data_IF_171272057613
#
_entry.id   IF_171272057613
#
_cell.length_a   1.000
_cell.length_b   1.000
_cell.length_c   1.000
_cell.angle_alpha   90.00
_cell.angle_beta   90.00
_cell.angle_gamma   90.00
#
_symmetry.space_group_name_H-M   'P 1'
#
loop_
_entity.id
_entity.type
_entity.pdbx_description
1 polymer ?
#
# COMPACT_ATOMS: atom_id res chain seq x y z
N UNK A 1 -37.35 -64.79 -53.52
CA UNK A 1 -37.06 -64.70 -52.27
C UNK A 1 -36.15 -62.65 -52.00
N UNK A 2 -37.19 -61.96 -51.48
CA UNK A 2 -36.85 -61.15 -50.21
C UNK A 2 -35.31 -60.94 -49.63
N UNK A 3 -35.19 -59.85 -49.50
CA UNK A 3 -34.61 -59.38 -48.66
C UNK A 3 -34.42 -57.80 -48.84
N UNK A 4 -35.34 -56.72 -47.79
CA UNK A 4 -34.76 -55.49 -48.21
C UNK A 4 -33.69 -55.32 -46.70
N UNK A 5 -32.86 -54.24 -47.14
CA UNK A 5 -32.20 -53.36 -45.31
C UNK A 5 -31.31 -53.07 -46.33
N UNK A 6 -31.65 -51.18 -45.98
CA UNK A 6 -32.03 -50.41 -44.82
C UNK A 6 -30.60 -49.64 -45.14
N UNK A 7 -30.62 -48.60 -45.87
CA UNK A 7 -30.23 -47.09 -45.10
C UNK A 7 -29.08 -47.31 -43.90
N UNK A 8 -28.37 -46.12 -44.78
CA UNK A 8 -27.43 -45.57 -43.71
C UNK A 8 -27.19 -44.17 -44.39
N UNK A 9 -27.69 -43.40 -44.45
CA UNK A 9 -27.48 -41.94 -44.90
C UNK A 9 -26.92 -40.84 -43.95
N UNK A 10 -25.24 -41.14 -43.70
CA UNK A 10 -24.13 -40.53 -42.89
C UNK A 10 -24.73 -38.66 -43.09
N UNK A 11 -25.24 -38.18 -42.55
CA UNK A 11 -25.48 -36.93 -42.69
C UNK A 11 -24.09 -36.23 -41.94
N UNK A 12 -22.86 -35.73 -42.35
CA UNK A 12 -21.88 -35.09 -42.04
C UNK A 12 -22.79 -33.61 -41.35
N UNK A 13 -22.95 -33.68 -40.34
CA UNK A 13 -23.43 -31.54 -39.58
C UNK A 13 -21.81 -31.72 -38.89
N UNK A 14 -21.27 -31.14 -39.63
CA UNK A 14 -19.66 -30.42 -39.33
C UNK A 14 -20.37 -29.08 -38.10
N UNK A 15 -20.13 -29.37 -37.22
CA UNK A 15 -20.50 -28.65 -36.23
C UNK A 15 -19.01 -27.67 -36.28
N UNK A 16 -18.90 -26.53 -37.07
CA UNK A 16 -18.07 -25.19 -36.88
C UNK A 16 -18.56 -25.12 -35.92
N UNK A 17 -18.04 -25.01 -34.56
CA UNK A 17 -17.60 -24.27 -33.23
C UNK A 17 -16.84 -23.24 -33.86
N UNK A 18 -17.27 -22.02 -34.08
CA UNK A 18 -16.72 -20.41 -34.03
C UNK A 18 -15.80 -20.83 -32.97
N UNK A 19 -14.22 -21.03 -32.70
CA UNK A 19 -13.70 -20.84 -31.35
C UNK A 19 -13.93 -19.06 -31.98
N UNK A 20 -14.55 -18.24 -31.26
CA UNK A 20 -14.69 -17.03 -31.03
C UNK A 20 -13.41 -16.84 -29.96
N UNK A 21 -12.29 -16.77 -30.24
CA UNK A 21 -11.22 -16.95 -28.93
C UNK A 21 -11.49 -14.86 -29.25
N UNK A 22 -12.39 -14.34 -28.03
CA UNK A 22 -12.71 -12.78 -27.73
C UNK A 22 -10.96 -12.52 -27.53
N UNK A 23 -10.21 -12.29 -28.20
CA UNK A 23 -8.88 -11.28 -28.10
C UNK A 23 -9.35 -10.48 -27.03
N UNK A 24 -9.01 -10.77 -25.63
CA UNK A 24 -9.08 -9.84 -24.87
C UNK A 24 -7.41 -8.69 -24.69
N UNK A 25 -8.22 -7.14 -25.24
CA UNK A 25 -7.07 -5.72 -25.55
C UNK A 25 -6.48 -5.76 -23.77
N UNK A 26 -5.60 -4.97 -24.28
CA UNK A 26 -4.51 -4.99 -22.70
C UNK A 26 -5.31 -2.94 -22.36
N UNK A 27 -5.48 -3.16 -20.95
CA UNK A 27 -5.69 -1.64 -20.58
C UNK A 27 -4.26 -1.66 -19.97
N UNK A 28 -3.89 -0.17 -20.25
CA UNK A 28 -3.13 0.48 -19.35
C UNK A 28 -3.26 1.68 -18.57
N UNK A 29 -2.56 2.02 -17.16
CA UNK A 29 -3.16 3.21 -16.65
C UNK A 29 -2.19 4.08 -16.30
N UNK A 30 -1.98 5.03 -16.86
CA UNK A 30 -1.35 6.38 -16.37
C UNK A 30 -1.81 7.32 -15.61
N UNK A 31 -1.27 7.35 -14.07
CA UNK A 31 -1.65 7.77 -13.34
C UNK A 31 -1.12 8.40 -12.26
N UNK A 32 -1.17 9.65 -11.77
CA UNK A 32 -0.57 10.66 -10.94
C UNK A 32 -1.00 11.17 -9.73
N UNK A 33 -0.17 11.30 -8.68
CA UNK A 33 -0.96 12.23 -7.27
C UNK A 33 -0.24 13.38 -7.51
N UNK A 34 -0.96 14.32 -6.67
CA UNK A 34 -0.14 15.53 -7.04
C UNK A 34 0.52 16.23 -6.27
N UNK A 35 1.41 15.30 -5.52
CA UNK A 35 2.23 15.28 -4.50
C UNK A 35 2.64 13.84 -4.50
N UNK A 36 3.91 13.85 -3.58
CA UNK A 36 4.05 12.21 -2.99
C UNK A 36 4.24 12.41 -1.80
N UNK A 37 4.14 13.69 -0.97
CA UNK A 37 4.58 13.79 0.48
C UNK A 37 2.81 14.61 0.99
N UNK A 38 2.37 14.61 1.94
CA UNK A 38 1.26 15.45 2.45
C UNK A 38 1.11 15.55 4.06
N UNK A 39 0.23 16.83 4.61
CA UNK A 39 0.59 16.83 5.65
C UNK A 39 -0.62 16.57 6.60
N UNK A 40 -1.07 16.05 7.65
CA UNK A 40 -2.18 15.78 8.39
C UNK A 40 -3.15 16.78 7.99
N UNK A 41 -4.17 15.84 7.78
CA UNK A 41 -5.38 16.49 7.01
C UNK A 41 -5.95 17.04 5.28
N UNK A 42 -4.59 16.45 4.87
CA UNK A 42 -4.95 16.67 3.44
C UNK A 42 -4.97 15.27 2.51
N UNK A 43 -5.19 15.84 1.31
CA UNK A 43 -5.92 14.39 0.66
C UNK A 43 -5.29 14.39 -0.97
N UNK A 44 -4.48 13.24 -1.03
CA UNK A 44 -3.91 12.72 -1.86
C UNK A 44 -5.41 12.93 -3.31
N UNK A 45 -4.49 13.71 -3.94
CA UNK A 45 -5.59 13.47 -5.68
C UNK A 45 -4.65 13.15 -6.07
N UNK A 46 -5.55 11.40 -7.28
CA UNK A 46 -5.12 11.05 -8.21
C UNK A 46 -5.65 11.57 -9.48
N UNK A 47 -4.82 12.02 -10.71
CA UNK A 47 -5.88 12.15 -11.81
C UNK A 47 -4.60 11.24 -12.95
N UNK A 48 -5.38 10.73 -14.10
CA UNK A 48 -4.68 9.82 -14.84
C UNK A 48 -5.82 9.75 -16.11
N UNK A 49 -5.42 8.74 -17.11
CA UNK A 49 -5.60 8.60 -17.94
C UNK A 49 -5.78 6.94 -18.33
N UNK A 50 -6.82 6.32 -18.89
CA UNK A 50 -6.71 4.93 -19.15
C UNK A 50 -6.92 4.82 -20.65
N UNK A 51 -5.81 3.88 -21.12
CA UNK A 51 -5.90 3.65 -22.49
C UNK A 51 -6.08 2.05 -23.19
N UNK A 52 -5.88 1.87 -24.35
CA UNK A 52 -5.54 0.58 -24.75
C UNK A 52 -4.27 0.47 -25.11
N UNK A 53 -3.58 -0.99 -25.77
CA UNK A 53 -2.70 -1.44 -26.50
C UNK A 53 -2.00 -0.01 -27.31
N UNK A 54 -2.88 0.34 -28.10
CA UNK A 54 -2.56 1.23 -28.95
C UNK A 54 -2.48 2.22 -28.79
N UNK A 55 -2.31 2.88 -27.14
CA UNK A 55 -2.84 4.23 -26.36
C UNK A 55 -4.16 5.00 -27.09
N UNK A 56 -5.16 4.24 -27.58
CA UNK A 56 -6.74 4.91 -27.71
C UNK A 56 -7.56 4.81 -26.36
N UNK A 57 -7.60 6.30 -26.26
CA UNK A 57 -8.36 6.36 -24.93
C UNK A 57 -9.61 5.31 -24.71
N UNK A 58 -9.79 4.57 -23.04
CA UNK A 58 -10.93 4.00 -23.29
C UNK A 58 -12.07 4.69 -22.18
N UNK A 59 -12.77 4.58 -22.75
CA UNK A 59 -14.47 6.13 -21.97
C UNK A 59 -15.11 4.58 -21.15
N UNK A 60 -15.74 5.09 -20.04
CA UNK A 60 -16.53 4.49 -19.16
C UNK A 60 -15.94 3.01 -18.31
N UNK A 61 -14.49 3.36 -18.35
CA UNK A 61 -13.94 2.12 -17.59
C UNK A 61 -14.39 1.97 -16.29
N UNK A 62 -14.14 1.10 -15.29
CA UNK A 62 -14.64 0.95 -14.01
C UNK A 62 -13.21 1.24 -13.14
N UNK A 63 -13.04 2.00 -12.35
CA UNK A 63 -12.20 2.64 -11.94
C UNK A 63 -11.74 2.52 -10.18
N UNK A 64 -11.73 1.30 -9.22
CA UNK A 64 -11.51 1.20 -7.98
C UNK A 64 -10.26 1.79 -7.43
N UNK A 65 -10.13 2.59 -6.42
CA UNK A 65 -8.93 3.14 -5.53
C UNK A 65 -9.25 2.29 -4.73
N UNK A 66 -8.56 1.57 -3.84
CA UNK A 66 -8.25 1.66 -2.57
C UNK A 66 -7.14 1.79 -1.54
N UNK A 67 -7.52 3.01 -1.26
CA UNK A 67 -6.80 3.51 -0.25
C UNK A 67 -6.70 2.96 1.30
N UNK A 68 -6.18 3.16 2.14
CA UNK A 68 -6.04 2.44 3.51
C UNK A 68 -6.95 2.75 4.12
N UNK A 69 -7.62 3.96 3.99
CA UNK A 69 -8.68 4.14 4.76
C UNK A 69 -10.19 4.10 4.82
N UNK A 70 -9.95 4.13 2.82
CA UNK A 70 -11.41 4.21 2.33
C UNK A 70 -11.22 3.63 0.81
N UNK A 71 -11.92 3.02 0.44
CA UNK A 71 -12.21 2.67 -1.32
C UNK A 71 -13.08 3.35 -1.96
N UNK A 72 -12.53 4.14 -2.82
CA UNK A 72 -13.52 5.22 -4.06
C UNK A 72 -13.46 4.24 -5.19
N UNK A 73 -14.59 4.51 -5.55
CA UNK A 73 -15.17 4.03 -7.24
C UNK A 73 -15.44 4.97 -8.08
N UNK A 74 -15.05 5.21 -9.26
CA UNK A 74 -14.78 6.17 -10.40
C UNK A 74 -14.86 5.51 -11.98
N UNK A 75 -15.47 6.21 -12.53
CA UNK A 75 -15.19 5.75 -14.19
C UNK A 75 -14.46 7.17 -15.02
N UNK A 76 -13.90 6.06 -16.11
CA UNK A 76 -13.53 7.22 -16.91
C UNK A 76 -14.21 8.05 -17.76
N UNK A 77 -13.31 8.97 -18.42
CA UNK A 77 -14.35 10.06 -19.01
C UNK A 77 -13.89 9.85 -20.55
N UNK A 78 -14.68 10.28 -21.57
CA UNK A 78 -14.92 9.66 -23.28
C UNK A 78 -13.20 10.29 -23.26
N UNK A 79 -12.46 10.90 -22.80
CA UNK A 79 -11.00 11.10 -23.19
C UNK A 79 -10.03 10.03 -22.85
N UNK A 80 -10.95 8.66 -22.14
CA UNK A 80 -10.09 8.18 -21.14
C UNK A 80 -9.67 8.84 -19.64
N UNK A 81 -9.70 9.97 -19.44
CA UNK A 81 -9.63 10.82 -18.07
C UNK A 81 -10.16 10.21 -16.93
N UNK A 82 -9.65 10.50 -15.70
CA UNK A 82 -9.92 10.41 -14.40
C UNK A 82 -9.11 11.55 -13.69
N UNK A 83 -10.29 11.60 -12.42
CA UNK A 83 -9.64 12.43 -11.24
C UNK A 83 -10.67 11.80 -9.67
N UNK A 84 -9.83 11.67 -8.83
CA UNK A 84 -10.43 11.09 -7.85
C UNK A 84 -10.03 11.64 -6.09
N UNK A 85 -10.74 11.77 -5.63
CA UNK A 85 -10.58 12.58 -4.50
C UNK A 85 -11.00 11.78 -3.27
N UNK A 86 -9.92 11.42 -2.20
CA UNK A 86 -10.57 10.77 -1.01
C UNK A 86 -11.38 11.64 -0.18
N UNK A 87 -12.17 10.80 0.13
CA UNK A 87 -13.26 11.60 1.47
C UNK A 87 -13.12 11.62 2.77
N UNK A 88 -12.23 11.07 3.24
CA UNK A 88 -11.39 10.82 4.26
C UNK A 88 -9.79 11.30 4.09
N UNK A 89 -9.20 12.13 5.23
CA UNK A 89 -7.86 12.40 5.21
C UNK A 89 -7.05 11.08 5.99
N UNK A 90 -5.98 11.19 5.71
CA UNK A 90 -4.83 9.81 5.87
C UNK A 90 -4.33 10.42 7.27
N UNK A 91 -4.14 9.39 7.74
CA UNK A 91 -3.18 10.06 9.36
C UNK A 91 -1.59 10.06 9.01
N UNK A 92 -0.72 10.74 10.19
CA UNK A 92 0.78 10.50 9.75
C UNK A 92 1.47 8.64 9.29
N UNK A 93 2.12 8.80 8.59
CA UNK A 93 2.57 7.17 8.45
C UNK A 93 2.81 7.45 6.64
N UNK A 94 3.71 6.10 6.27
CA UNK A 94 3.47 5.78 4.98
C UNK A 94 2.54 4.89 4.34
N UNK A 95 2.07 5.17 3.10
CA UNK A 95 0.99 4.43 2.83
C UNK A 95 0.95 4.04 0.91
N UNK A 96 0.32 2.60 0.70
CA UNK A 96 0.16 2.17 -0.06
C UNK A 96 -1.32 2.73 -1.07
N UNK A 97 -1.38 2.64 -2.27
CA UNK A 97 -2.51 3.01 -3.28
C UNK A 97 -2.43 2.04 -4.16
N UNK A 98 -3.82 0.65 -4.58
CA UNK A 98 -4.26 0.20 -5.32
C UNK A 98 -4.84 0.72 -6.26
N UNK A 99 -4.73 1.05 -7.73
CA UNK A 99 -5.66 1.61 -8.34
C UNK A 99 -6.53 0.04 -9.56
N UNK A 100 -7.57 -0.46 -9.59
CA UNK A 100 -7.80 -1.46 -10.59
C UNK A 100 -9.17 -0.91 -11.73
N UNK A 101 -8.40 -1.32 -12.75
CA UNK A 101 -8.92 -0.99 -13.87
C UNK A 101 -10.19 -2.07 -14.58
N UNK A 102 -11.11 -2.42 -14.53
CA UNK A 102 -12.30 -3.27 -15.29
C UNK A 102 -13.10 -2.31 -16.69
N UNK A 103 -12.74 -2.88 -17.54
CA UNK A 103 -13.62 -2.89 -18.91
C UNK A 103 -14.13 -4.27 -19.33
N UNK A 104 -15.51 -4.05 -19.75
CA UNK A 104 -15.71 -5.19 -20.99
C UNK A 104 -14.95 -5.29 -22.00
N UNK A 105 -14.33 -6.78 -22.26
CA UNK A 105 -13.39 -7.18 -23.65
C UNK A 105 -12.06 -6.85 -23.34
N UNK A 106 -11.75 -6.43 -22.50
CA UNK A 106 -10.32 -6.08 -22.10
C UNK A 106 -9.58 -6.66 -21.00
N UNK A 107 -8.65 -7.13 -20.20
CA UNK A 107 -7.41 -7.60 -19.25
C UNK A 107 -7.64 -6.50 -18.29
N UNK A 108 -7.74 -7.08 -16.81
CA UNK A 108 -8.08 -6.30 -15.76
C UNK A 108 -6.63 -5.27 -15.86
N UNK A 109 -6.18 -4.17 -15.24
CA UNK A 109 -4.99 -3.41 -14.94
C UNK A 109 -5.15 -3.28 -13.56
N UNK A 110 -3.76 -3.21 -13.27
CA UNK A 110 -3.47 -2.50 -11.75
C UNK A 110 -2.05 -1.83 -11.72
N UNK A 111 -2.04 -0.88 -10.75
CA UNK A 111 -1.29 0.53 -10.70
C UNK A 111 -1.12 0.50 -9.23
N UNK A 112 0.23 0.42 -8.77
CA UNK A 112 0.65 0.90 -7.16
C UNK A 112 1.50 2.20 -7.01
N UNK A 113 0.71 2.72 -6.10
CA UNK A 113 1.43 4.52 -6.15
C UNK A 113 1.70 4.69 -4.22
N UNK A 114 2.71 5.05 -3.69
CA UNK A 114 2.76 5.05 -2.42
C UNK A 114 2.78 6.74 -2.44
N UNK A 115 2.57 7.06 -1.37
CA UNK A 115 3.00 8.26 -0.83
C UNK A 115 2.94 8.68 0.90
N UNK A 116 3.83 9.70 1.45
CA UNK A 116 3.82 9.96 2.71
C UNK A 116 2.88 11.44 3.53
N UNK A 117 2.35 10.78 4.65
CA UNK A 117 1.98 12.07 5.62
C UNK A 117 2.69 12.28 6.51
N UNK A 118 3.25 13.43 6.77
CA UNK A 118 3.48 14.30 7.81
C UNK A 118 2.88 15.01 9.01
N UNK A 119 3.25 15.17 10.01
CA UNK A 119 2.56 16.21 10.67
C UNK A 119 2.51 17.70 10.60
N UNK A 120 1.98 18.49 10.28
CA UNK A 120 1.48 19.85 10.32
C UNK A 120 2.93 20.58 11.15
N UNK A 121 4.03 21.13 10.85
CA UNK A 121 4.78 21.70 11.73
C UNK A 121 3.79 22.81 12.59
N UNK A 122 3.95 22.13 13.90
CA UNK A 122 2.80 22.48 15.39
C UNK A 122 3.22 24.42 14.69
N UNK A 123 2.54 25.58 14.92
CA UNK A 123 3.04 26.83 14.70
C UNK A 123 3.24 26.92 16.61
N UNK A 124 4.58 26.67 17.22
CA UNK A 124 4.78 27.55 17.96
C UNK A 124 5.04 28.58 17.82
N UNK A 125 4.14 29.57 17.96
CA UNK A 125 4.33 30.91 18.16
C UNK A 125 5.40 30.59 19.48
N UNK A 126 6.76 30.32 19.87
CA UNK A 126 7.14 31.04 20.53
C UNK A 126 6.79 32.24 21.28
N UNK A 127 5.84 32.03 22.19
CA UNK A 127 5.22 33.41 23.05
C UNK A 127 6.47 33.95 23.82
N UNK A 128 7.13 34.92 23.11
CA UNK A 128 8.14 35.67 23.30
C UNK A 128 7.64 35.90 25.29
N UNK A 129 8.75 35.32 26.14
CA UNK A 129 8.03 35.40 27.34
C UNK A 129 8.79 36.92 27.94
N UNK A 130 9.33 37.18 27.07
CA UNK A 130 9.94 38.89 27.35
C UNK A 130 8.93 40.09 27.36
N UNK A 131 8.22 39.81 26.18
CA UNK A 131 7.11 40.38 26.08
C UNK A 131 6.09 40.45 27.44
N UNK A 132 5.67 39.42 28.15
CA UNK A 132 4.81 39.36 29.13
C UNK A 132 5.37 40.05 30.35
N UNK A 133 6.74 40.23 30.57
CA UNK A 133 7.22 41.16 31.80
C UNK A 133 6.82 42.61 31.95
N UNK A 134 6.70 42.90 30.33
CA UNK A 134 6.47 44.26 30.22
C UNK A 134 5.01 45.32 30.31
N UNK A 135 4.20 44.08 30.31
CA UNK A 135 2.93 44.17 30.50
C UNK A 135 2.20 44.14 32.00
N UNK A 136 3.22 42.77 32.41
CA UNK A 136 2.14 42.89 33.73
C UNK A 136 2.90 44.02 34.96
N UNK A 137 3.97 44.95 34.52
CA UNK A 137 4.36 46.22 35.51
C UNK A 137 2.67 47.34 35.63
N UNK A 138 2.40 47.64 34.47
CA UNK A 138 1.57 48.38 34.30
C UNK A 138 0.54 47.97 35.11
N UNK A 139 -0.01 47.21 35.31
CA UNK A 139 -1.22 46.33 36.17
C UNK A 139 -0.92 46.16 37.39
N UNK A 140 0.55 46.55 37.57
CA UNK A 140 0.49 46.68 39.41
C UNK A 140 0.10 47.57 39.91
N UNK A 141 -0.05 48.94 39.51
CA UNK A 141 -0.68 50.64 40.33
C UNK A 141 -1.84 50.46 40.00
N UNK A 142 -2.73 49.52 39.30
CA UNK A 142 -4.49 49.71 39.88
C UNK A 142 -5.11 49.06 40.45
N UNK A 143 -4.22 48.07 40.87
CA UNK A 143 -5.14 47.15 42.31
C UNK A 143 -4.98 47.53 43.30
N UNK A 144 -4.77 49.31 43.50
CA UNK A 144 -5.04 49.74 45.32
C UNK A 144 -6.64 49.76 45.88
N UNK A 145 -7.27 49.84 44.80
CA UNK A 145 -8.85 49.46 45.41
C UNK A 145 -9.54 48.80 44.57
N UNK A 146 -9.96 48.25 45.99
CA UNK A 146 -11.36 47.38 45.34
C UNK A 146 -11.75 45.67 44.86
N UNK A 147 -10.97 44.99 45.81
CA UNK A 147 -11.17 43.60 45.59
C UNK A 147 -13.36 43.71 45.84
N UNK A 148 -13.61 42.99 45.19
CA UNK A 148 -15.13 41.80 44.95
C UNK A 148 -16.02 41.83 43.89
N UNK A 149 -15.97 40.82 43.43
CA UNK A 149 -17.22 40.68 42.20
C UNK A 149 -16.05 41.22 40.60
N UNK A 150 -15.64 40.13 40.14
CA UNK A 150 -14.88 40.32 38.94
C UNK A 150 -14.93 39.27 37.82
N UNK A 151 -15.61 39.12 37.17
CA UNK A 151 -16.41 37.70 36.42
C UNK A 151 -14.70 37.53 35.50
N UNK A 152 -13.91 38.47 35.41
CA UNK A 152 -12.65 38.04 34.63
C UNK A 152 -11.76 37.29 35.64
N UNK A 153 -11.77 36.93 36.55
CA UNK A 153 -11.03 36.03 37.75
C UNK A 153 -11.54 34.52 37.69
N UNK A 154 -12.60 34.41 37.36
CA UNK A 154 -13.16 33.29 37.29
C UNK A 154 -13.08 32.50 35.74
N UNK A 155 -13.12 33.08 34.97
CA UNK A 155 -12.72 32.98 33.47
C UNK A 155 -11.05 32.60 33.00
N UNK A 156 -10.89 33.46 33.96
CA UNK A 156 -8.94 33.18 33.93
C UNK A 156 -8.85 31.59 34.23
N UNK A 157 -9.63 31.04 35.84
CA UNK A 157 -9.17 30.04 36.56
C UNK A 157 -9.93 29.04 35.72
N UNK A 158 -10.72 29.44 34.88
CA UNK A 158 -11.59 28.33 33.92
C UNK A 158 -10.23 28.20 32.91
N UNK A 159 -9.78 29.05 32.36
CA UNK A 159 -9.10 28.90 31.13
C UNK A 159 -7.77 27.95 31.53
N UNK A 160 -7.15 28.28 32.68
CA UNK A 160 -6.17 27.74 33.26
C UNK A 160 -6.42 25.61 33.66
N UNK A 161 -7.74 25.75 34.21
CA UNK A 161 -7.81 24.46 34.42
C UNK A 161 -8.44 23.47 32.87
N UNK A 162 -8.84 24.26 31.73
CA UNK A 162 -8.81 23.74 30.24
C UNK A 162 -7.41 23.64 29.78
N UNK A 163 -7.21 24.30 30.35
CA UNK A 163 -4.83 24.04 29.27
C UNK A 163 -4.60 23.62 30.02
N UNK A 164 -4.87 22.79 31.66
CA UNK A 164 -4.16 22.00 32.15
C UNK A 164 -4.85 20.46 32.24
N UNK A 165 -5.89 20.22 31.94
CA UNK A 165 -6.58 19.04 30.90
C UNK A 165 -5.97 18.99 29.52
N UNK A 166 -5.95 20.00 28.76
CA UNK A 166 -5.61 19.65 27.45
C UNK A 166 -3.72 19.14 27.77
N UNK A 167 -3.13 19.41 28.30
CA UNK A 167 -1.74 19.06 28.71
C UNK A 167 -1.80 17.32 29.29
N UNK A 168 -2.69 17.64 30.33
CA UNK A 168 -2.50 16.02 30.64
C UNK A 168 -3.65 14.95 29.83
N UNK A 169 -4.19 15.23 28.56
CA UNK A 169 -4.56 14.56 27.69
C UNK A 169 -3.73 14.46 26.59
N UNK A 170 -2.59 15.38 26.18
CA UNK A 170 -1.63 15.22 25.24
C UNK A 170 -0.87 14.50 25.91
N UNK A 171 -0.21 14.04 27.29
CA UNK A 171 0.86 13.41 27.82
C UNK A 171 0.26 12.50 27.36
N UNK A 172 -0.98 11.66 27.90
CA UNK A 172 -1.87 10.45 28.05
C UNK A 172 -1.81 10.12 26.81
N UNK A 173 -1.97 10.83 25.50
CA UNK A 173 -2.18 10.19 24.26
C UNK A 173 -0.55 10.13 23.82
N UNK A 174 0.22 11.03 23.91
CA UNK A 174 2.16 10.01 23.96
C UNK A 174 2.13 8.98 24.67
N UNK A 175 1.85 8.96 26.10
CA UNK A 175 1.89 7.40 26.28
C UNK A 175 1.59 6.33 26.05
N UNK A 176 0.85 6.68 24.69
CA UNK A 176 -0.39 5.66 24.64
C UNK A 176 0.25 5.28 23.01
N UNK A 177 0.60 6.03 22.51
CA UNK A 177 1.34 6.23 21.15
C UNK A 177 3.04 4.90 21.37
N UNK A 178 3.37 5.65 22.08
CA UNK A 178 4.56 4.92 23.05
C UNK A 178 4.82 3.49 23.00
N UNK A 179 3.55 3.56 23.67
CA UNK A 179 3.13 2.12 24.26
C UNK A 179 2.45 1.09 22.92
N UNK A 180 2.23 1.69 22.14
CA UNK A 180 1.47 1.28 20.72
C UNK A 180 2.98 1.34 19.90
N UNK A 181 3.68 1.75 19.78
CA UNK A 181 5.29 1.61 19.03
C UNK A 181 6.10 0.74 19.25
N UNK A 182 6.21 0.33 20.77
CA UNK A 182 6.80 -0.84 21.36
C UNK A 182 6.28 -1.87 21.32
N UNK A 183 4.80 -1.81 21.33
CA UNK A 183 4.24 -3.25 20.97
C UNK A 183 4.79 -3.79 19.40
N UNK A 184 4.69 -3.26 18.67
CA UNK A 184 4.89 -3.15 17.13
C UNK A 184 6.31 -3.40 16.66
N UNK A 185 7.07 -2.72 17.63
CA UNK A 185 8.73 -3.20 17.34
C UNK A 185 8.42 -4.58 17.89
N UNK A 186 8.09 -4.94 19.46
CA UNK A 186 8.00 -6.72 19.31
C UNK A 186 7.92 -7.60 18.35
N UNK A 187 6.57 -6.76 18.05
CA UNK A 187 5.90 -7.86 16.95
C UNK A 187 6.51 -8.07 15.47
N UNK A 188 7.16 -7.00 15.17
CA UNK A 188 8.35 -7.06 14.17
C UNK A 188 9.80 -7.54 14.25
N UNK A 189 9.98 -7.66 15.85
CA UNK A 189 10.86 -8.58 16.31
C UNK A 189 10.87 -10.03 15.80
N UNK A 190 9.18 -10.83 16.29
CA UNK A 190 8.68 -11.90 16.37
C UNK A 190 8.70 -12.48 14.65
N UNK A 191 8.27 -11.65 14.03
CA UNK A 191 7.98 -12.10 12.51
C UNK A 191 9.01 -12.14 12.07
N UNK A 192 10.08 -11.47 12.25
CA UNK A 192 11.16 -11.52 11.28
C UNK A 192 12.52 -12.64 12.25
N UNK A 193 12.28 -12.86 13.03
CA UNK A 193 12.90 -14.09 14.06
C UNK A 193 12.44 -15.14 13.60
N UNK A 194 10.97 -15.31 13.19
CA UNK A 194 10.49 -16.55 12.39
C UNK A 194 10.85 -16.56 11.10
N UNK A 195 10.85 -15.50 10.14
CA UNK A 195 10.79 -15.10 8.67
C UNK A 195 12.49 -16.12 8.33
N UNK A 196 13.50 -15.73 9.64
CA UNK A 196 14.47 -16.03 9.93
C UNK A 196 14.97 -17.48 9.64
N UNK A 197 14.09 -17.98 11.00
CA UNK A 197 14.29 -19.56 10.83
C UNK A 197 13.43 -20.35 9.64
N UNK A 198 12.64 -19.87 9.04
CA UNK A 198 11.67 -20.30 7.54
C UNK A 198 12.77 -20.35 6.91
N UNK A 199 13.52 -19.44 6.24
CA UNK A 199 14.84 -19.16 5.37
C UNK A 199 15.83 -19.92 5.94
N UNK A 200 16.40 -20.41 6.92
CA UNK A 200 17.01 -21.27 6.90
C UNK A 200 16.66 -22.72 7.27
N UNK A 201 15.15 -23.19 7.41
CA UNK A 201 15.22 -23.97 7.02
C UNK A 201 14.60 -24.39 5.50
N UNK A 202 14.17 -23.61 4.91
CA UNK A 202 14.05 -23.56 3.89
C UNK A 202 15.54 -23.90 2.60
N UNK A 203 16.52 -23.38 3.23
CA UNK A 203 18.26 -23.71 2.54
C UNK A 203 18.47 -24.64 2.91
N UNK A 204 18.07 -25.65 4.33
CA UNK A 204 18.59 -26.42 4.90
C UNK A 204 17.31 -27.79 3.61
N UNK A 205 16.39 -27.40 3.71
CA UNK A 205 15.55 -28.37 2.82
C UNK A 205 16.11 -28.56 1.25
N UNK A 206 16.60 -27.19 0.99
CA UNK A 206 16.72 -26.62 -0.58
C UNK A 206 18.32 -27.43 -1.08
N UNK A 207 18.96 -27.55 0.31
CA UNK A 207 20.40 -28.54 -0.04
C UNK A 207 20.41 -29.29 -0.54
N UNK A 208 19.21 -30.57 0.34
CA UNK A 208 18.96 -31.64 -0.52
C UNK A 208 19.59 -31.44 -2.02
N UNK A 209 18.16 -30.30 -2.74
CA UNK A 209 18.21 -30.51 -4.35
C UNK A 209 19.02 -29.87 -4.82
N UNK A 210 19.99 -28.74 -4.11
CA UNK A 210 21.23 -27.75 -5.15
C UNK A 210 21.32 -29.45 -6.01
N UNK A 211 21.42 -28.45 -7.22
CA UNK A 211 22.23 -29.22 -8.29
C UNK A 211 23.26 -29.91 -8.08
N UNK A 212 24.76 -29.61 -7.33
CA UNK A 212 26.04 -29.54 -6.71
C UNK A 212 25.39 -30.97 -5.92
N UNK A 213 24.73 -30.76 -4.79
CA UNK A 213 24.95 -31.59 -3.87
C UNK A 213 24.09 -33.23 -4.37
N UNK A 214 22.90 -33.15 -5.48
CA UNK A 214 22.19 -33.81 -5.92
C UNK A 214 22.67 -34.95 -6.86
N UNK A 215 24.16 -33.77 -7.61
CA UNK A 215 25.24 -34.51 -8.71
C UNK A 215 26.18 -35.45 -7.46
N UNK A 216 26.95 -34.70 -6.97
CA UNK A 216 27.39 -35.26 -6.11
C UNK A 216 27.37 -36.62 -4.88
N UNK A 217 25.98 -37.00 -4.95
CA UNK A 217 25.31 -38.61 -4.23
C UNK A 217 25.28 -39.43 -5.50
N UNK A 218 24.64 -38.77 -6.62
CA UNK A 218 24.82 -39.46 -7.90
C UNK A 218 26.12 -39.85 -8.16
N UNK A 219 27.15 -39.11 -8.06
CA UNK A 219 28.54 -39.55 -8.62
C UNK A 219 28.97 -40.69 -7.24
N UNK A 220 28.97 -40.16 -6.14
CA UNK A 220 29.78 -41.48 -4.93
C UNK A 220 29.06 -42.87 -5.21
N UNK A 221 27.83 -43.09 -5.76
CA UNK A 221 27.54 -44.59 -6.35
C UNK A 221 27.98 -45.21 -7.55
N UNK A 222 28.67 -43.94 -8.06
CA UNK A 222 29.92 -44.62 -9.91
C UNK A 222 30.97 -45.31 -9.14
N UNK A 223 31.75 -45.74 -10.03
CA UNK A 223 33.24 -46.25 -9.47
C UNK A 223 34.18 -45.42 -9.23
N UNK A 224 35.36 -45.14 -8.66
CA UNK A 224 36.12 -44.38 -8.25
C UNK A 224 36.77 -44.17 -9.68
N UNK A 225 37.11 -44.56 -10.17
CA UNK A 225 38.13 -44.84 -11.36
C UNK A 225 37.26 -43.78 -13.00
N UNK A 226 35.99 -43.32 -12.70
CA UNK A 226 35.45 -42.81 -13.83
C UNK A 226 35.06 -41.10 -13.04
N UNK A 227 34.59 -41.76 -11.82
CA UNK A 227 34.01 -40.09 -11.21
C UNK A 227 34.67 -38.72 -11.79
N UNK A 228 35.77 -38.77 -11.80
CA UNK A 228 36.67 -37.39 -12.38
C UNK A 228 35.73 -37.15 -13.65
N UNK A 229 35.76 -37.70 -14.75
CA UNK A 229 34.98 -37.59 -15.84
C UNK A 229 33.67 -37.01 -15.73
N UNK A 230 32.95 -37.76 -15.01
CA UNK A 230 31.51 -37.22 -13.92
C UNK A 230 31.41 -35.36 -13.63
N UNK A 231 32.74 -35.01 -12.98
CA UNK A 231 32.64 -34.27 -12.26
C UNK A 231 33.22 -33.12 -13.35
N UNK A 232 33.94 -33.50 -14.64
CA UNK A 232 34.79 -32.31 -15.25
C UNK A 232 33.70 -32.46 -16.31
N UNK A 233 32.59 -32.95 -16.52
CA UNK A 233 31.66 -32.78 -17.30
C UNK A 233 30.62 -31.88 -16.74
N UNK A 234 29.75 -32.13 -15.52
CA UNK A 234 29.58 -31.04 -14.88
C UNK A 234 29.98 -29.63 -14.35
N UNK A 235 31.25 -29.39 -14.49
CA UNK A 235 31.82 -28.24 -14.16
C UNK A 235 31.87 -27.72 -15.23
N UNK A 236 31.77 -28.15 -17.03
CA UNK A 236 31.79 -27.67 -17.63
C UNK A 236 30.32 -26.96 -18.33
N UNK A 237 29.34 -27.91 -17.65
CA UNK A 237 28.06 -27.89 -18.24
C UNK A 237 27.54 -26.14 -17.19
N UNK A 238 28.32 -26.17 -15.87
CA UNK A 238 27.81 -25.11 -14.78
C UNK A 238 28.35 -23.20 -15.63
N UNK A 239 29.23 -23.72 -16.64
CA UNK A 239 30.13 -22.62 -16.75
C UNK A 239 29.23 -21.66 -18.09
N UNK A 240 28.01 -22.18 -18.82
CA UNK A 240 27.52 -21.96 -20.53
C UNK A 240 26.41 -20.90 -19.69
#
# INVERSE_FOLDING_TARGET
>A
MKTKSIMFLILLFSVLIPSVAAESSQLFIVARMNASTFYAGDAPIITGKITDQSRNPVPDASIRVDYPFETVNATSSTDGSFKIIPTKPAGVGEYGISIITTKDGYEMAMSIMEYSVLEKPSDTSIVDVDGIQKGVQDVGTMMVNGLTQNPIAEILAQQMDLAQKQQDALEQRQAEIQKQNDLLGEQRKIVNDSLQADLAQMDEDTEFYNPFNAFSRFVSDVDSSVQNIFWGQFNLTQQQ
#
